data_IF_124193178738
#
_entry.id   IF_124193178738
#
_cell.length_a   1.000
_cell.length_b   1.000
_cell.length_c   1.000
_cell.angle_alpha   90.00
_cell.angle_beta   90.00
_cell.angle_gamma   90.00
#
_symmetry.space_group_name_H-M   'P 1'
#
loop_
_entity.id
_entity.type
_entity.pdbx_description
1 polymer ?
#
# COMPACT_ATOMS: atom_id res chain seq x y z
N UNK A 1 -0.78 -21.23 0.52
CA UNK A 1 -0.32 -20.97 -1.09
C UNK A 1 0.91 -20.08 -0.69
N UNK A 2 1.87 -20.16 -1.62
CA UNK A 2 2.76 -19.78 -1.89
C UNK A 2 2.11 -18.13 -2.48
N UNK A 3 2.93 -17.27 -2.04
CA UNK A 3 2.49 -15.85 -2.32
C UNK A 3 2.78 -16.01 -3.82
N UNK A 4 3.94 -16.79 -4.64
CA UNK A 4 3.67 -16.31 -5.71
C UNK A 4 2.81 -17.75 -6.81
N UNK A 5 1.86 -18.41 -5.99
CA UNK A 5 1.10 -19.17 -6.39
C UNK A 5 -0.18 -18.30 -6.92
N UNK A 6 -0.06 -17.26 -6.36
CA UNK A 6 -1.47 -15.84 -6.78
C UNK A 6 -1.19 -15.42 -7.85
N UNK A 7 0.21 -14.93 -8.45
CA UNK A 7 0.75 -13.95 -9.14
C UNK A 7 1.10 -14.94 -10.32
N UNK A 8 1.03 -16.39 -10.53
CA UNK A 8 0.47 -17.32 -11.70
C UNK A 8 -0.12 -18.25 -12.19
N UNK A 9 -1.34 -17.38 -11.35
CA UNK A 9 -2.86 -17.69 -12.06
C UNK A 9 -2.73 -16.82 -13.68
N UNK A 10 -3.60 -17.49 -14.20
CA UNK A 10 -3.29 -16.98 -16.18
C UNK A 10 -4.55 -16.27 -15.96
N UNK A 11 -5.83 -15.98 -14.94
CA UNK A 11 -7.12 -15.63 -14.76
C UNK A 11 -6.75 -14.21 -14.22
N UNK A 12 -5.79 -13.90 -14.13
CA UNK A 12 -5.45 -12.22 -13.11
C UNK A 12 -4.67 -11.48 -14.64
N UNK A 13 -4.82 -10.52 -14.97
CA UNK A 13 -4.05 -9.64 -15.96
C UNK A 13 -2.72 -9.98 -16.15
N UNK A 14 -2.00 -9.81 -17.09
CA UNK A 14 -0.68 -9.70 -16.75
C UNK A 14 0.20 -8.26 -15.97
N UNK A 15 -0.94 -7.13 -16.40
CA UNK A 15 -0.11 -5.95 -15.72
C UNK A 15 -0.71 -5.69 -14.25
N UNK A 16 -1.78 -6.30 -14.06
CA UNK A 16 -1.80 -6.63 -12.34
C UNK A 16 -0.93 -7.57 -11.58
N UNK A 17 0.00 -8.64 -12.34
CA UNK A 17 0.57 -9.67 -11.87
C UNK A 17 1.38 -8.72 -11.49
N UNK A 18 2.32 -8.02 -12.32
CA UNK A 18 3.47 -7.25 -12.77
C UNK A 18 3.16 -6.21 -11.60
N UNK A 19 2.19 -5.12 -11.43
CA UNK A 19 1.86 -3.88 -10.60
C UNK A 19 1.96 -4.83 -8.79
N UNK A 20 1.05 -6.06 -8.81
CA UNK A 20 1.39 -6.73 -7.32
C UNK A 20 2.16 -7.34 -7.13
N UNK A 21 2.83 -7.16 -7.76
CA UNK A 21 4.30 -8.54 -7.72
C UNK A 21 5.67 -7.67 -7.40
N UNK A 22 5.45 -6.05 -7.89
CA UNK A 22 6.77 -5.26 -7.70
C UNK A 22 7.28 -5.45 -6.25
N UNK A 23 8.11 -5.22 -6.27
CA UNK A 23 9.11 -4.40 -4.64
C UNK A 23 9.29 -3.25 -4.71
N UNK A 24 8.84 -2.68 -5.70
CA UNK A 24 9.12 -1.34 -6.31
C UNK A 24 7.85 -0.30 -5.88
N UNK A 25 7.81 0.88 -6.51
CA UNK A 25 6.68 1.94 -6.29
C UNK A 25 5.80 1.43 -6.99
N UNK A 26 4.38 1.48 -6.58
CA UNK A 26 3.35 0.73 -7.54
C UNK A 26 2.51 2.05 -7.89
N UNK A 27 3.00 3.68 -7.71
CA UNK A 27 2.63 4.73 -8.10
C UNK A 27 3.24 5.02 -9.62
N UNK A 28 5.08 4.55 -9.64
CA UNK A 28 5.41 4.76 -10.25
C UNK A 28 5.66 3.59 -11.84
N UNK A 29 5.23 2.27 -11.35
CA UNK A 29 4.98 1.28 -12.16
C UNK A 29 3.47 1.83 -12.96
N UNK A 30 2.58 2.31 -12.51
CA UNK A 30 1.39 2.20 -13.05
C UNK A 30 1.45 3.64 -14.38
N UNK A 31 2.41 4.27 -13.51
CA UNK A 31 2.58 6.01 -14.30
C UNK A 31 3.43 5.40 -15.76
N UNK A 32 4.03 4.21 -15.67
CA UNK A 32 5.04 3.44 -16.48
C UNK A 32 4.10 2.55 -17.49
N UNK A 33 2.84 1.86 -17.18
CA UNK A 33 2.11 0.90 -17.46
C UNK A 33 1.15 2.20 -18.40
N UNK A 34 0.44 3.04 -17.56
CA UNK A 34 -0.45 3.77 -18.42
C UNK A 34 -0.33 4.70 -19.51
N UNK A 35 1.38 5.17 -19.17
CA UNK A 35 2.08 6.51 -19.53
C UNK A 35 1.28 8.11 -19.19
N UNK A 36 0.48 7.77 -18.18
CA UNK A 36 -0.21 8.79 -17.53
C UNK A 36 0.45 9.52 -15.99
N UNK A 37 0.18 10.05 -15.48
CA UNK A 37 0.34 10.76 -14.34
C UNK A 37 -0.76 9.86 -13.31
N UNK A 38 -0.15 9.08 -12.07
CA UNK A 38 -1.09 9.09 -10.92
C UNK A 38 -1.31 9.52 -10.02
N UNK A 39 -2.64 10.11 -9.67
CA UNK A 39 -3.18 10.83 -8.40
C UNK A 39 -3.19 10.09 -7.27
N UNK A 40 -2.52 10.52 -6.29
CA UNK A 40 -3.06 10.15 -5.04
C UNK A 40 -4.02 10.77 -4.45
N UNK A 41 -5.29 10.07 -3.81
CA UNK A 41 -6.43 10.86 -3.46
C UNK A 41 -7.14 10.51 -1.78
N UNK A 42 -6.40 10.86 -1.15
CA UNK A 42 -6.71 10.52 0.60
C UNK A 42 -8.07 10.69 0.71
N UNK A 43 -9.01 9.32 1.28
CA UNK A 43 -10.21 8.81 1.39
C UNK A 43 -10.18 8.79 2.93
N UNK A 44 -9.33 9.12 3.92
CA UNK A 44 -9.63 9.50 5.22
C UNK A 44 -7.74 9.32 6.08
N UNK A 45 -7.45 10.25 6.76
CA UNK A 45 -6.14 10.19 7.57
C UNK A 45 -6.67 10.58 8.84
N UNK A 46 -6.65 9.86 9.64
CA UNK A 46 -6.24 10.13 11.20
C UNK A 46 -5.30 9.20 12.12
N UNK A 47 -5.09 10.23 13.15
CA UNK A 47 -4.08 9.75 14.49
C UNK A 47 -5.16 8.91 15.05
N UNK A 48 -4.45 7.22 15.63
CA UNK A 48 -5.52 6.66 16.64
C UNK A 48 -4.40 5.53 17.37
N UNK A 49 -5.49 5.53 18.58
CA UNK A 49 -4.45 4.88 19.62
C UNK A 49 -4.46 3.18 19.26
N UNK A 50 -3.08 2.65 18.63
CA UNK A 50 -2.99 1.51 18.59
C UNK A 50 -3.80 0.01 19.57
N UNK A 51 -4.74 -0.38 18.90
CA UNK A 51 -5.10 -2.24 20.09
C UNK A 51 -4.36 -3.03 20.17
N UNK A 52 -4.70 -4.02 20.42
CA UNK A 52 -3.74 -4.93 20.85
C UNK A 52 -3.48 -5.33 19.41
N UNK A 53 -4.05 -5.84 18.47
CA UNK A 53 -3.75 -6.51 17.17
C UNK A 53 -3.04 -5.54 16.10
N UNK A 54 -3.22 -4.00 16.51
CA UNK A 54 -2.11 -2.72 15.89
C UNK A 54 -0.98 -2.81 16.03
N UNK A 55 -0.69 -3.10 17.49
CA UNK A 55 0.30 -3.06 18.59
C UNK A 55 1.23 -4.54 18.17
N UNK A 56 0.49 -5.66 17.89
CA UNK A 56 0.90 -6.93 17.09
C UNK A 56 2.03 -7.19 16.12
N UNK A 57 1.08 -5.97 14.84
CA UNK A 57 1.22 -5.76 13.81
C UNK A 57 2.70 -4.73 13.55
N UNK A 58 2.17 -3.94 14.11
CA UNK A 58 3.27 -2.96 14.21
C UNK A 58 4.77 -3.12 15.31
N UNK A 59 4.45 -4.25 16.02
CA UNK A 59 5.55 -4.86 17.01
C UNK A 59 5.82 -2.93 17.88
N UNK A 60 4.86 -2.64 18.34
CA UNK A 60 5.04 -1.29 19.43
C UNK A 60 4.03 -1.98 20.14
N UNK A 61 4.02 -0.80 21.06
CA UNK A 61 2.90 -1.06 22.75
C UNK A 61 1.39 -0.93 22.27
N UNK A 62 0.70 -1.23 23.12
CA UNK A 62 -0.68 -0.79 23.12
C UNK A 62 -0.95 0.99 23.31
N UNK A 63 -2.01 1.30 22.76
CA UNK A 63 -2.49 3.05 22.85
C UNK A 63 -1.11 3.56 22.42
N UNK A 64 0.23 3.33 22.02
CA UNK A 64 0.49 4.35 20.71
C UNK A 64 0.39 5.12 20.01
N UNK A 65 0.53 6.11 19.11
CA UNK A 65 -0.21 6.86 17.97
C UNK A 65 0.01 6.18 16.49
N UNK A 66 -0.40 6.15 15.88
CA UNK A 66 -0.32 5.42 14.79
C UNK A 66 -1.57 6.18 13.54
N UNK A 67 -0.54 6.93 12.90
CA UNK A 67 -1.05 7.38 11.69
C UNK A 67 -2.22 6.19 10.50
N UNK A 68 -3.93 5.74 10.75
CA UNK A 68 -4.56 5.47 10.17
C UNK A 68 -4.64 6.10 8.30
N UNK A 69 -4.28 5.57 7.47
CA UNK A 69 -4.36 6.47 6.50
C UNK A 69 -4.75 5.61 5.12
N UNK A 70 -6.42 5.89 4.33
CA UNK A 70 -6.78 4.96 3.48
C UNK A 70 -6.77 6.24 2.24
N UNK A 71 -6.04 5.74 1.15
CA UNK A 71 -6.20 6.59 -0.27
C UNK A 71 -6.38 5.47 -1.29
N UNK A 72 -6.66 6.30 -2.62
CA UNK A 72 -6.45 5.87 -4.07
C UNK A 72 -6.08 6.11 -4.63
N UNK A 73 -5.37 5.46 -5.81
CA UNK A 73 -4.29 5.49 -6.78
C UNK A 73 -5.06 5.56 -7.66
N UNK A 74 -5.27 6.63 -8.91
CA UNK A 74 -5.96 6.96 -9.67
C UNK A 74 -5.64 7.19 -10.81
N UNK A 75 -5.86 7.06 -12.02
CA UNK A 75 -5.11 7.62 -13.35
C UNK A 75 -6.66 7.83 -13.97
N UNK A 76 -6.60 8.93 -14.64
CA UNK A 76 -7.67 9.87 -14.83
C UNK A 76 -8.85 9.97 -13.76
N UNK A 77 -9.60 9.43 -13.61
CA UNK A 77 -10.66 8.77 -13.16
C UNK A 77 -11.02 7.61 -12.45
N UNK A 78 -10.32 6.54 -13.21
CA UNK A 78 -10.45 5.69 -12.87
C UNK A 78 -9.24 4.99 -11.66
N UNK A 79 -9.55 4.14 -10.10
CA UNK A 79 -9.21 4.21 -9.83
C UNK A 79 -8.42 2.51 -9.67
N UNK A 80 -6.96 2.81 -9.52
CA UNK A 80 -6.74 1.27 -9.91
C UNK A 80 -6.28 0.83 -8.50
N UNK A 81 -5.74 1.17 -7.32
CA UNK A 81 -5.47 0.60 -6.19
C UNK A 81 -6.35 1.91 -5.31
N UNK A 82 -6.87 0.23 -4.19
CA UNK A 82 -7.57 0.83 -2.99
C UNK A 82 -5.96 0.66 -1.71
N UNK A 83 -5.16 1.67 -1.30
CA UNK A 83 -4.41 1.27 -0.03
C UNK A 83 -4.79 1.76 1.16
N UNK A 84 -4.50 1.22 2.61
CA UNK A 84 -4.60 1.11 3.45
C UNK A 84 -3.30 1.29 4.12
N UNK A 85 -2.85 2.07 4.56
CA UNK A 85 -1.52 1.99 5.93
C UNK A 85 -1.34 2.62 7.29
N UNK A 86 -1.33 1.58 8.13
CA UNK A 86 -0.80 1.58 9.54
C UNK A 86 0.53 2.01 10.19
N UNK A 87 0.82 3.39 10.53
CA UNK A 87 2.59 3.46 10.85
C UNK A 87 2.37 4.46 12.05
N UNK A 88 3.34 3.68 12.98
CA UNK A 88 3.62 4.08 14.42
C UNK A 88 4.58 5.60 14.41
N UNK A 89 3.84 7.29 14.82
CA UNK A 89 4.28 8.12 14.38
C UNK A 89 6.08 7.98 15.65
N UNK A 90 5.66 7.49 16.18
CA UNK A 90 6.87 8.13 17.54
C UNK A 90 7.95 6.81 16.82
N UNK A 91 8.44 6.43 15.65
CA UNK A 91 9.35 5.51 15.29
C UNK A 91 9.64 5.72 13.86
N UNK A 92 8.90 7.15 13.06
CA UNK A 92 9.17 7.47 11.91
C UNK A 92 10.71 8.84 12.25
N UNK A 93 10.98 8.84 11.32
CA UNK A 93 12.58 10.07 11.12
C UNK A 93 11.37 11.39 11.35
N UNK A 94 11.87 12.51 11.85
CA UNK A 94 11.23 13.70 11.72
C UNK A 94 10.76 13.64 10.68
N UNK A 95 11.44 14.14 9.55
CA UNK A 95 11.57 14.58 8.04
C UNK A 95 9.89 13.77 7.45
N UNK A 96 9.90 12.65 7.38
CA UNK A 96 9.30 10.95 7.60
C UNK A 96 8.13 11.66 7.76
N UNK A 97 7.72 11.91 9.37
CA UNK A 97 6.68 11.86 10.30
C UNK A 97 6.46 13.50 9.71
N UNK A 98 6.61 14.88 8.94
CA UNK A 98 6.42 15.44 8.72
C UNK A 98 5.89 15.68 7.55
N UNK A 99 6.57 15.37 7.07
CA UNK A 99 5.38 14.37 5.13
C UNK A 99 4.52 13.99 5.19
N UNK A 100 4.41 12.68 6.16
CA UNK A 100 3.59 12.08 6.13
C UNK A 100 2.24 11.70 6.41
N UNK A 101 2.42 13.12 7.49
CA UNK A 101 1.19 13.65 7.92
C UNK A 101 -0.01 14.77 7.07
N UNK A 102 0.79 15.01 5.89
CA UNK A 102 0.31 16.00 4.45
C UNK A 102 -0.20 14.59 3.96
N UNK A 103 -1.26 14.98 3.64
CA UNK A 103 -2.64 13.66 3.30
C UNK A 103 -2.19 13.51 1.80
N UNK A 104 -1.48 14.35 0.67
CA UNK A 104 -1.50 14.41 -0.59
C UNK A 104 -0.04 13.52 -0.53
N UNK A 105 0.77 13.37 -0.04
CA UNK A 105 2.20 13.05 -0.45
C UNK A 105 1.98 11.21 -0.77
N UNK A 106 2.29 10.96 -1.81
CA UNK A 106 2.47 9.24 -2.23
C UNK A 106 3.59 8.66 -1.16
N UNK A 107 3.49 7.48 -0.03
CA UNK A 107 4.39 7.14 0.67
C UNK A 107 5.85 6.61 0.14
N UNK A 108 5.62 5.86 -0.92
CA UNK A 108 6.93 5.39 -1.82
C UNK A 108 7.54 7.07 -2.01
N UNK A 109 7.23 8.14 -2.20
CA UNK A 109 7.89 9.82 -2.84
C UNK A 109 8.28 10.01 -1.55
N UNK A 110 7.68 9.88 -0.50
CA UNK A 110 8.15 10.47 1.00
C UNK A 110 9.70 9.36 1.40
N UNK A 111 9.78 8.23 0.89
CA UNK A 111 10.73 7.22 1.52
C UNK A 111 12.30 7.63 0.47
N UNK A 112 11.70 7.88 -0.88
CA UNK A 112 12.53 8.32 -2.10
C UNK A 112 13.13 9.55 -1.74
N UNK A 113 12.59 10.51 -1.42
CA UNK A 113 12.90 11.98 -1.07
C UNK A 113 13.83 12.03 0.10
N UNK A 114 13.40 11.11 1.26
CA UNK A 114 13.99 11.12 2.94
C UNK A 114 15.88 9.83 2.65
N UNK A 115 15.81 9.68 1.19
CA UNK A 115 16.44 8.05 0.39
C UNK A 115 17.15 7.22 2.05
N UNK A 116 15.38 7.44 2.37
CA UNK A 116 15.51 5.56 3.08
C UNK A 116 15.70 4.54 2.79
N UNK A 117 16.99 3.86 3.21
CA UNK A 117 16.83 2.26 2.86
C UNK A 117 15.89 1.52 3.45
N UNK A 118 15.10 0.90 2.79
CA UNK A 118 14.25 0.02 2.97
C UNK A 118 13.86 -1.10 2.41
N UNK A 119 13.33 -2.21 2.87
CA UNK A 119 12.89 -3.99 2.39
C UNK A 119 11.51 -3.80 2.81
N UNK A 120 10.75 -4.61 1.87
CA UNK A 120 9.11 -4.76 1.56
C UNK A 120 9.12 -6.02 2.41
N UNK A 121 8.77 -6.83 3.55
CA UNK A 121 8.17 -8.00 3.69
C UNK A 121 6.78 -8.27 3.18
N UNK A 122 6.83 -9.13 2.04
CA UNK A 122 4.99 -9.45 1.43
C UNK A 122 4.99 -10.70 2.56
N UNK A 123 3.97 -10.14 3.70
CA UNK A 123 3.07 -11.18 4.47
C UNK A 123 2.22 -11.93 3.71
N UNK A 124 1.42 -11.41 2.69
CA UNK A 124 0.49 -11.82 2.67
C UNK A 124 0.03 -11.49 1.15
N UNK A 125 -0.71 -12.61 -0.02
CA UNK A 125 -1.24 -12.03 -1.02
C UNK A 125 -2.56 -13.35 -1.50
N UNK A 126 -3.33 -12.60 -1.70
CA UNK A 126 -4.99 -13.24 -2.42
C UNK A 126 -6.05 -12.72 -2.82
N UNK A 127 -6.86 -13.29 -3.57
CA UNK A 127 -8.12 -12.77 -4.08
C UNK A 127 -9.45 -12.89 -2.99
N UNK A 128 -9.32 -11.62 -2.56
CA UNK A 128 -10.92 -11.26 -1.84
C UNK A 128 -11.06 -10.38 -2.48
N UNK A 129 -12.99 -10.27 -1.85
CA UNK A 129 -14.29 -9.46 -2.14
C UNK A 129 -14.02 -8.09 -1.37
N UNK A 130 -13.89 -6.94 -1.62
CA UNK A 130 -14.19 -5.42 -1.15
C UNK A 130 -14.82 -4.98 -1.86
N UNK A 131 -16.42 -4.33 -0.86
CA UNK A 131 -16.99 -3.84 -1.12
C UNK A 131 -16.36 -2.23 -2.21
N UNK A 132 -15.72 -1.58 -1.98
CA UNK A 132 -15.24 -0.53 -2.37
C UNK A 132 -15.24 -0.97 -3.90
N UNK A 133 -14.81 -1.98 -4.51
CA UNK A 133 -14.64 -2.34 -5.98
C UNK A 133 -16.25 -2.81 -6.18
N UNK A 134 -16.95 -2.79 -5.34
CA UNK A 134 -18.42 -3.82 -5.75
C UNK A 134 -17.82 -5.64 -5.49
N UNK A 135 -18.78 -5.52 -6.76
CA UNK A 135 -18.91 -7.50 -6.65
C UNK A 135 -17.11 -7.70 -7.36
N UNK A 136 -16.49 -7.09 -7.50
CA UNK A 136 -15.09 -7.19 -8.62
C UNK A 136 -14.04 -8.49 -7.70
N UNK A 137 -13.30 -8.92 -7.75
CA UNK A 137 -12.81 -10.07 -7.18
C UNK A 137 -11.28 -8.93 -7.26
N UNK A 138 -10.61 -9.01 -6.28
CA UNK A 138 -9.60 -8.07 -5.66
C UNK A 138 -8.18 -8.82 -5.10
N UNK A 139 -7.23 -8.90 -6.13
CA UNK A 139 -5.81 -9.25 -5.83
C UNK A 139 -5.36 -8.22 -4.21
N UNK A 140 -5.60 -8.45 -3.29
CA UNK A 140 -4.93 -8.10 -1.92
C UNK A 140 -3.79 -8.46 -1.58
N UNK A 141 -2.53 -7.54 -1.21
CA UNK A 141 -1.22 -7.72 -1.26
C UNK A 141 -1.62 -7.17 0.47
N UNK A 142 -0.85 -7.83 1.31
CA UNK A 142 -0.48 -6.67 2.21
C UNK A 142 1.35 -7.33 2.78
N UNK A 143 2.10 -6.57 3.15
CA UNK A 143 3.44 -6.23 3.56
C UNK A 143 3.79 -5.38 4.45
N UNK A 144 4.53 -5.44 5.13
CA UNK A 144 5.38 -4.17 6.18
C UNK A 144 6.37 -3.21 5.04
N UNK A 145 6.92 -2.42 5.77
CA UNK A 145 8.07 -1.92 5.24
C UNK A 145 9.07 -1.57 6.56
N UNK A 146 10.10 -2.38 6.48
CA UNK A 146 11.16 -2.36 7.19
C UNK A 146 12.28 -1.41 7.67
N UNK A 147 12.50 -1.00 8.37
CA UNK A 147 13.60 0.59 8.13
C UNK A 147 14.54 0.05 9.97
N UNK A 148 15.74 -0.21 9.53
CA UNK A 148 16.25 -0.39 10.71
C UNK A 148 16.36 -1.14 11.51
N UNK A 149 15.95 -2.68 11.13
CA UNK A 149 15.11 -3.92 11.69
C UNK A 149 13.85 -3.41 12.34
N UNK A 150 13.19 -2.12 12.23
CA UNK A 150 11.82 -2.40 12.97
C UNK A 150 10.63 -1.82 11.80
N UNK A 151 9.52 -2.58 12.40
CA UNK A 151 8.36 -2.17 11.34
C UNK A 151 8.34 -0.83 11.28
N UNK A 152 8.60 -0.07 9.77
CA UNK A 152 8.12 1.24 9.70
C UNK A 152 6.65 1.75 9.81
N UNK A 153 5.85 0.44 8.62
CA UNK A 153 4.65 0.68 8.96
C UNK A 153 4.08 -0.73 8.11
N UNK A 154 2.97 -0.82 8.07
CA UNK A 154 1.87 -1.85 7.49
C UNK A 154 1.57 -1.33 6.38
N UNK A 155 1.30 -2.07 5.26
CA UNK A 155 0.06 -1.49 4.27
C UNK A 155 -0.12 -2.97 3.63
N UNK A 156 -1.91 -2.27 3.07
CA UNK A 156 -2.49 -3.64 2.49
C UNK A 156 -3.05 -2.91 1.26
N UNK A 157 -2.60 -3.38 0.08
CA UNK A 157 -3.58 -2.90 -1.84
C UNK A 157 -4.12 -3.62 -2.03
N UNK A 158 -5.14 -3.07 -2.59
CA UNK A 158 -6.13 -3.73 -3.17
C UNK A 158 -6.34 -3.36 -4.41
N UNK A 159 -6.66 -4.31 -5.44
CA UNK A 159 -6.09 -4.10 -6.88
C UNK A 159 -7.50 -5.18 -7.55
N UNK A 160 -8.42 -4.00 -8.48
CA UNK A 160 -9.45 -4.99 -9.01
C UNK A 160 -9.08 -5.80 -10.06
N UNK A 161 -9.31 -6.79 -9.81
CA UNK A 161 -9.03 -8.00 -11.00
C UNK A 161 -10.28 -7.42 -12.39
N UNK A 162 -9.76 -6.71 -13.27
CA UNK A 162 -10.94 -6.65 -14.34
C UNK A 162 -10.30 -5.70 -15.58
N UNK A 163 -10.91 -5.51 -16.61
CA UNK A 163 -10.64 -5.18 -18.13
C UNK A 163 -9.26 -3.69 -17.97
N UNK A 164 -9.24 -3.13 -16.59
CA UNK A 164 -8.40 -1.66 -16.53
C UNK A 164 -6.90 -2.40 -16.50
N UNK A 165 -6.45 -3.36 -16.44
CA UNK A 165 -4.83 -3.89 -16.67
C UNK A 165 -4.94 -4.62 -18.13
N UNK A 166 -6.02 -4.57 -19.09
CA UNK A 166 -5.80 -5.14 -20.49
C UNK A 166 -5.48 -3.68 -21.01
N UNK A 167 -4.00 -3.25 -20.84
CA UNK A 167 -3.52 -2.38 -22.06
C UNK A 167 -3.00 -2.61 -23.17
#
# INVERSE_FOLDING_TARGET
>A
MNLQDVLRRPDIPACLRICAGTDGSVTGLLEVLTGKNVKVETISQSVIKATKEIARLLDIETGEDVNDRLVTLKVDDIVYVLAKSLAPINRMPEAVRADLMRADIPIGKILREHKLETRRDILKMEIVHRNFFGELPVLSREYKIIYENAVLMWINECFPVDERWKM
#
